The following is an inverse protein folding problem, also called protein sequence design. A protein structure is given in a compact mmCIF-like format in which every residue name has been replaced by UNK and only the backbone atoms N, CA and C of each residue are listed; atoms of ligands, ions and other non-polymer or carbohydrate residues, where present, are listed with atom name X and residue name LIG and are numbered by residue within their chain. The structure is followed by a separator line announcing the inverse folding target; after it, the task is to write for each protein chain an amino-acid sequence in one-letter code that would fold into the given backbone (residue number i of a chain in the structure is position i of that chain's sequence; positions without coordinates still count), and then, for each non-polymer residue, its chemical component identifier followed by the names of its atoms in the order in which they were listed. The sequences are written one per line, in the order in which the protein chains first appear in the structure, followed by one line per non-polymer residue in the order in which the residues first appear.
data_IF_286041068783
#
_entry.id   IF_286041068783
#
_cell.length_a   1.000
_cell.length_b   1.000
_cell.length_c   1.000
_cell.angle_alpha   90.00
_cell.angle_beta   90.00
_cell.angle_gamma   90.00
#
_symmetry.space_group_name_H-M   'P 1'
#
loop_
_entity.id
_entity.type
_entity.pdbx_description
1 polymer ?
#
# COMPACT_ATOMS: atom_id res chain seq x y z
N UNK A 1 -15.38 16.90 11.36
CA UNK A 1 -14.24 17.72 12.38
C UNK A 1 -13.29 17.89 10.92
N UNK A 2 -14.00 19.48 10.44
CA UNK A 2 -13.33 19.39 9.09
C UNK A 2 -12.33 20.48 9.04
N UNK A 3 -12.07 21.44 10.21
CA UNK A 3 -11.39 22.67 10.00
C UNK A 3 -10.55 23.06 11.20
N UNK A 4 -9.03 22.26 11.30
CA UNK A 4 -7.88 22.53 12.10
C UNK A 4 -6.79 22.24 11.34
N UNK A 5 -6.69 23.12 10.10
CA UNK A 5 -5.35 23.29 9.58
C UNK A 5 -5.06 24.71 10.25
N UNK A 6 -5.24 25.45 11.40
CA UNK A 6 -3.89 26.48 11.63
C UNK A 6 -4.18 25.95 12.85
N UNK A 7 -2.60 26.68 12.98
CA UNK A 7 -1.25 26.61 14.63
C UNK A 7 -0.95 25.26 14.51
N UNK A 8 0.70 25.66 13.99
CA UNK A 8 1.57 24.49 14.84
C UNK A 8 2.35 25.65 15.12
N UNK A 9 2.24 25.63 16.34
CA UNK A 9 3.40 26.43 16.93
C UNK A 9 4.91 25.71 17.02
N UNK A 10 6.17 26.35 16.52
CA UNK A 10 7.35 25.72 17.08
C UNK A 10 7.51 25.65 18.59
N UNK A 11 7.52 24.54 19.13
CA UNK A 11 7.91 24.47 20.31
C UNK A 11 9.51 23.85 20.14
N UNK A 12 10.56 24.88 20.08
CA UNK A 12 11.64 24.46 20.57
C UNK A 12 12.10 23.76 21.74
N UNK A 13 12.36 22.63 22.24
CA UNK A 13 12.81 21.99 23.66
C UNK A 13 14.49 21.41 22.99
N UNK A 14 15.24 22.31 23.57
CA UNK A 14 16.90 21.91 24.06
C UNK A 14 16.84 21.02 24.71
N UNK A 15 17.40 19.67 24.77
CA UNK A 15 17.46 18.26 25.23
C UNK A 15 19.05 18.42 25.29
N UNK A 16 19.56 18.68 26.88
CA UNK A 16 20.65 18.47 27.14
C UNK A 16 21.21 16.81 27.88
N UNK A 17 21.63 17.02 27.12
CA UNK A 17 22.95 15.30 26.83
C UNK A 17 22.73 14.88 28.31
N UNK A 18 22.12 14.09 29.15
CA UNK A 18 23.06 12.93 29.86
C UNK A 18 23.37 12.16 29.57
N UNK A 19 24.64 11.74 29.78
CA UNK A 19 26.07 10.40 29.47
C UNK A 19 25.51 9.45 30.73
N UNK A 20 24.87 8.27 30.06
CA UNK A 20 24.66 6.84 31.51
C UNK A 20 25.42 6.21 30.74
N UNK A 21 26.53 5.55 32.17
CA UNK A 21 27.61 4.76 32.03
C UNK A 21 27.23 3.17 32.03
N UNK A 22 27.04 2.34 31.16
CA UNK A 22 26.70 1.24 30.94
C UNK A 22 27.57 0.10 31.49
N UNK A 23 27.09 -0.83 32.42
CA UNK A 23 27.80 -1.67 33.37
C UNK A 23 27.98 -2.76 32.34
N UNK A 24 28.54 -3.33 32.00
CA UNK A 24 29.36 -4.72 31.52
C UNK A 24 28.59 -6.16 31.58
N UNK A 25 28.39 -6.69 30.80
CA UNK A 25 28.40 -7.88 30.49
C UNK A 25 27.44 -9.29 31.35
N UNK A 26 26.69 -9.78 30.97
CA UNK A 26 26.09 -11.37 31.14
C UNK A 26 26.56 -11.63 29.67
N UNK A 27 26.17 -12.50 29.56
CA UNK A 27 26.80 -13.63 27.89
C UNK A 27 25.25 -14.13 27.76
N UNK A 28 24.81 -13.57 26.24
CA UNK A 28 23.96 -14.46 25.79
C UNK A 28 24.47 -15.38 24.82
N UNK A 29 24.09 -16.04 25.40
CA UNK A 29 24.36 -18.03 23.93
C UNK A 29 23.29 -17.09 22.97
N UNK A 30 24.42 -17.55 21.53
CA UNK A 30 24.11 -17.39 20.47
C UNK A 30 23.43 -18.61 20.02
N UNK A 31 21.90 -18.94 19.86
CA UNK A 31 21.57 -20.37 19.01
C UNK A 31 21.90 -19.53 17.86
N UNK A 32 22.85 -20.13 16.47
CA UNK A 32 22.64 -19.69 15.51
C UNK A 32 22.00 -20.67 14.48
N UNK A 33 20.82 -20.17 13.83
CA UNK A 33 20.23 -20.53 12.93
C UNK A 33 20.75 -20.30 11.46
N UNK A 34 21.19 -21.44 11.26
CA UNK A 34 22.01 -21.80 10.10
C UNK A 34 21.09 -21.66 8.80
N UNK A 35 21.05 -20.10 7.89
CA UNK A 35 20.07 -20.35 7.11
C UNK A 35 20.63 -20.94 6.00
N UNK A 36 20.37 -22.09 5.58
CA UNK A 36 20.38 -23.02 4.05
C UNK A 36 20.86 -21.66 3.00
N UNK A 37 22.11 -21.64 2.84
CA UNK A 37 23.15 -20.95 1.74
C UNK A 37 22.10 -21.46 0.48
N UNK A 38 21.40 -20.78 -0.54
CA UNK A 38 21.00 -20.79 -1.52
C UNK A 38 22.08 -20.07 -2.56
N UNK A 39 22.72 -21.53 -2.72
CA UNK A 39 23.42 -21.16 -4.03
C UNK A 39 22.47 -21.70 -5.56
N UNK A 40 22.94 -20.32 -6.61
CA UNK A 40 23.05 -20.95 -7.68
C UNK A 40 21.92 -20.59 -8.85
N UNK A 41 20.88 -19.18 -8.13
CA UNK A 41 19.83 -18.47 -8.92
C UNK A 41 21.05 -17.05 -9.13
N UNK A 42 20.88 -16.87 -10.37
CA UNK A 42 21.00 -15.24 -10.45
C UNK A 42 19.73 -14.50 -9.89
N UNK A 43 19.30 -14.16 -9.18
CA UNK A 43 18.34 -13.94 -7.93
C UNK A 43 17.93 -12.64 -8.63
N UNK A 44 16.74 -12.29 -9.94
CA UNK A 44 16.46 -11.40 -9.80
C UNK A 44 15.90 -11.27 -8.62
N UNK A 45 16.02 -9.91 -7.72
CA UNK A 45 15.45 -9.09 -6.98
C UNK A 45 13.98 -9.42 -6.71
N UNK A 46 13.92 -10.16 -5.62
CA UNK A 46 12.45 -9.72 -4.89
C UNK A 46 11.78 -9.05 -3.42
N UNK A 47 11.30 -7.94 -3.78
CA UNK A 47 10.80 -7.18 -2.55
C UNK A 47 9.45 -7.22 -2.44
N UNK A 48 9.02 -7.50 -0.60
CA UNK A 48 8.18 -7.44 -0.03
C UNK A 48 7.86 -6.32 0.33
N UNK A 49 6.61 -5.69 0.22
CA UNK A 49 6.31 -4.27 0.45
C UNK A 49 4.60 -4.66 2.06
N UNK A 50 4.52 -3.79 2.65
CA UNK A 50 3.63 -3.78 3.98
C UNK A 50 2.75 -2.79 3.54
N UNK A 51 1.39 -2.73 3.09
CA UNK A 51 -0.14 -1.30 3.35
C UNK A 51 -0.03 -0.57 4.51
N UNK A 52 0.39 0.63 4.33
CA UNK A 52 -0.32 0.78 5.94
C UNK A 52 -1.12 2.16 5.74
N UNK A 53 -2.19 2.09 6.36
CA UNK A 53 -3.12 2.86 6.47
C UNK A 53 -3.07 3.91 6.92
N UNK A 54 -2.49 4.87 6.33
CA UNK A 54 -2.07 6.62 7.28
C UNK A 54 -3.39 6.68 7.82
N UNK A 55 -4.34 6.65 7.05
CA UNK A 55 -6.04 6.99 7.70
C UNK A 55 -6.10 6.53 9.21
N UNK A 56 -5.52 5.78 9.95
CA UNK A 56 -5.33 5.21 10.73
C UNK A 56 -4.55 5.62 11.87
N UNK A 57 -3.79 6.78 11.25
CA UNK A 57 -2.61 7.25 12.12
C UNK A 57 -3.01 8.95 12.83
N UNK A 58 -3.95 9.05 13.19
CA UNK A 58 -4.11 10.35 13.35
C UNK A 58 -3.81 10.85 14.71
N UNK A 59 -3.74 10.16 15.33
CA UNK A 59 -2.60 10.23 16.85
C UNK A 59 -1.40 10.01 16.78
N UNK A 60 -1.05 9.23 15.80
CA UNK A 60 0.58 8.98 15.77
C UNK A 60 1.32 10.04 15.83
N UNK A 61 1.97 9.66 17.05
CA UNK A 61 3.57 10.80 16.83
C UNK A 61 4.85 10.39 16.25
N UNK A 62 6.06 11.13 16.46
CA UNK A 62 7.03 10.46 15.30
C UNK A 62 7.55 9.14 16.13
N UNK A 63 7.31 9.16 17.99
CA UNK A 63 7.65 7.43 18.28
C UNK A 63 6.65 6.32 17.80
N UNK A 64 5.64 6.38 17.31
CA UNK A 64 4.87 5.36 17.01
C UNK A 64 4.75 4.85 15.86
N UNK A 65 5.47 6.05 14.98
CA UNK A 65 6.14 5.63 13.74
C UNK A 65 7.71 4.80 13.98
N UNK A 66 8.23 5.16 14.49
CA UNK A 66 9.50 4.80 15.04
C UNK A 66 9.06 3.11 14.96
N UNK A 67 8.15 3.02 16.10
CA UNK A 67 8.20 1.35 16.92
C UNK A 67 7.38 0.61 15.61
N UNK A 68 6.32 1.82 14.67
CA UNK A 68 5.95 0.54 13.69
C UNK A 68 7.17 0.50 12.93
N UNK A 69 8.28 1.01 12.05
CA UNK A 69 9.13 1.09 10.89
C UNK A 69 10.28 -0.20 11.33
N UNK A 70 10.68 0.02 13.15
CA UNK A 70 11.41 -1.02 13.50
C UNK A 70 10.65 -2.54 13.57
N UNK A 71 8.98 -2.53 13.64
CA UNK A 71 8.98 -3.73 13.46
C UNK A 71 8.74 -4.11 12.16
N UNK A 72 7.98 -3.54 10.97
CA UNK A 72 8.08 -3.71 10.03
C UNK A 72 9.81 -4.05 9.16
N UNK A 73 10.65 -3.77 9.63
CA UNK A 73 11.85 -4.01 9.36
C UNK A 73 12.50 -4.86 9.84
N UNK A 74 12.40 -5.74 11.09
CA UNK A 74 12.74 -6.66 11.71
C UNK A 74 11.50 -8.18 11.21
N UNK A 75 10.33 -7.49 11.22
CA UNK A 75 9.83 -8.61 10.09
C UNK A 75 10.07 -9.16 8.04
N UNK A 76 11.15 -8.41 8.04
CA UNK A 76 11.92 -8.53 7.07
C UNK A 76 11.29 -7.83 5.53
N UNK A 77 10.22 -6.44 5.71
CA UNK A 77 10.03 -6.23 4.89
C UNK A 77 10.95 -5.06 4.41
N UNK A 78 10.80 -4.97 2.72
CA UNK A 78 11.62 -4.17 2.14
C UNK A 78 11.43 -1.90 2.35
N UNK A 79 10.04 -2.20 1.80
CA UNK A 79 8.96 -1.16 2.15
C UNK A 79 7.56 -1.03 2.67
N UNK A 80 7.21 0.20 3.09
CA UNK A 80 5.89 0.30 3.43
C UNK A 80 5.03 0.76 2.27
N UNK A 81 4.08 0.69 1.52
CA UNK A 81 3.14 1.34 1.07
C UNK A 81 2.08 1.94 1.77
N UNK A 82 2.65 3.40 2.02
CA UNK A 82 2.00 4.43 2.81
C UNK A 82 0.29 4.86 2.44
N UNK A 83 -0.36 4.45 2.32
CA UNK A 83 -1.96 4.66 1.66
C UNK A 83 -2.69 5.94 2.51
N UNK A 84 -3.01 6.92 1.48
CA UNK A 84 -3.23 8.65 1.83
C UNK A 84 -4.24 9.11 1.22
N UNK A 85 -5.31 9.66 1.67
CA UNK A 85 -6.24 10.46 1.39
C UNK A 85 -6.24 12.35 1.04
N UNK A 86 -6.40 13.27 0.65
CA UNK A 86 -6.59 14.35 1.05
C UNK A 86 -5.86 15.28 2.31
N UNK A 87 -6.59 14.55 3.30
CA UNK A 87 -6.76 15.18 4.54
C UNK A 87 -5.43 15.99 4.97
N UNK A 88 -5.03 17.51 5.45
CA UNK A 88 -3.71 17.84 5.96
C UNK A 88 -2.54 17.42 6.79
N UNK A 89 -3.65 16.35 7.32
CA UNK A 89 -3.08 15.66 8.91
C UNK A 89 -2.70 14.28 8.38
N UNK A 90 -3.08 13.46 7.45
CA UNK A 90 -2.82 12.80 6.57
C UNK A 90 -1.12 13.02 5.74
N UNK A 91 -0.79 13.73 5.39
CA UNK A 91 0.21 14.35 4.44
C UNK A 91 1.14 14.92 5.77
N UNK A 92 0.91 15.08 7.01
CA UNK A 92 1.57 15.86 8.09
C UNK A 92 2.00 14.45 8.82
N UNK A 93 1.06 13.23 9.01
CA UNK A 93 1.51 11.95 9.43
C UNK A 93 2.53 11.30 8.35
N UNK A 94 2.27 10.95 7.25
CA UNK A 94 3.51 10.93 6.40
C UNK A 94 5.10 11.46 6.57
N UNK A 95 4.62 12.84 6.66
CA UNK A 95 6.37 13.39 7.12
C UNK A 95 6.76 12.82 8.31
N UNK A 96 6.03 12.75 9.34
CA UNK A 96 6.42 11.80 10.23
C UNK A 96 7.07 10.44 10.12
N UNK A 97 6.10 9.55 9.37
CA UNK A 97 6.59 8.80 8.62
C UNK A 97 8.09 8.70 7.95
N UNK A 98 8.73 9.48 6.91
CA UNK A 98 9.94 9.57 6.44
C UNK A 98 10.74 10.24 7.53
N UNK A 99 10.66 11.18 8.28
CA UNK A 99 11.60 11.09 9.13
C UNK A 99 11.74 10.24 10.24
N UNK A 100 11.26 9.50 10.55
CA UNK A 100 10.93 7.78 11.72
C UNK A 100 12.09 6.86 10.56
N UNK A 101 11.44 6.86 9.42
CA UNK A 101 12.64 5.92 8.66
C UNK A 101 14.33 6.64 8.12
N UNK A 102 14.43 7.88 8.55
CA UNK A 102 15.41 8.26 8.03
C UNK A 102 16.30 8.33 9.80
N UNK A 103 15.66 8.22 10.82
CA UNK A 103 16.33 8.07 12.04
C UNK A 103 16.57 6.85 12.47
N UNK A 104 16.04 5.78 11.78
CA UNK A 104 16.28 3.90 11.24
C UNK A 104 17.59 4.23 10.47
N UNK A 105 18.29 4.94 9.75
CA UNK A 105 18.77 4.72 8.79
C UNK A 105 18.46 4.18 7.18
N UNK A 106 16.78 4.66 7.13
CA UNK A 106 16.44 4.71 5.88
C UNK A 106 16.47 2.99 5.29
N UNK A 107 16.68 2.24 6.01
CA UNK A 107 16.80 0.69 6.29
C UNK A 107 15.69 -0.19 5.89
N UNK A 108 14.49 -0.09 5.82
CA UNK A 108 13.12 0.06 5.81
C UNK A 108 12.94 1.20 4.84
N UNK A 109 12.57 1.45 4.00
CA UNK A 109 12.05 2.24 2.77
C UNK A 109 10.32 3.04 2.31
N UNK A 110 10.08 3.57 1.73
CA UNK A 110 8.19 3.97 2.25
C UNK A 110 8.35 4.27 0.52
N UNK A 111 7.03 4.29 0.22
CA UNK A 111 6.79 4.63 -1.14
C UNK A 111 5.26 5.39 -1.06
N UNK A 112 4.54 6.43 -1.46
CA UNK A 112 3.21 6.93 -1.34
C UNK A 112 2.49 5.58 -2.18
N UNK A 113 1.39 5.73 -1.86
CA UNK A 113 0.36 4.31 -2.16
C UNK A 113 -0.99 5.51 -2.18
N UNK A 114 -1.31 6.38 -3.58
CA UNK A 114 -2.24 7.57 -3.25
C UNK A 114 -3.56 6.85 -3.23
N UNK A 115 -5.12 7.02 -2.73
CA UNK A 115 -5.82 6.84 -2.36
C UNK A 115 -6.76 7.42 -3.22
N UNK A 116 -7.11 6.71 -4.36
CA UNK A 116 -7.81 7.97 -5.22
C UNK A 116 -9.17 7.63 -5.37
N UNK A 117 -9.72 6.84 -4.59
CA UNK A 117 -10.77 7.07 -3.68
C UNK A 117 -11.80 8.00 -3.25
N UNK A 118 -10.43 8.48 -2.83
CA UNK A 118 -10.63 10.01 -1.61
C UNK A 118 -10.06 11.62 -2.27
N UNK A 119 -9.28 11.13 -3.27
CA UNK A 119 -8.52 12.42 -4.15
C UNK A 119 -9.20 12.76 -5.02
N UNK A 120 -9.25 14.29 -5.47
CA UNK A 120 -10.33 14.19 -6.62
C UNK A 120 -9.28 14.61 -7.73
N UNK A 121 -9.89 14.29 -8.84
CA UNK A 121 -9.03 13.83 -10.05
C UNK A 121 -9.93 15.16 -11.44
N UNK A 122 -10.91 16.08 -11.20
CA UNK A 122 -11.56 16.70 -11.96
C UNK A 122 -10.54 17.80 -12.84
N UNK A 123 -9.35 17.64 -12.35
CA UNK A 123 -8.54 18.71 -13.82
C UNK A 123 -7.25 18.92 -12.82
N UNK A 124 -6.55 20.20 -13.86
CA UNK A 124 -5.11 20.28 -13.80
C UNK A 124 -4.88 20.74 -12.31
N UNK A 125 -5.82 21.48 -11.32
CA UNK A 125 -5.59 21.68 -9.77
C UNK A 125 -5.00 20.82 -9.13
N UNK A 126 -5.73 19.35 -9.10
CA UNK A 126 -6.41 18.10 -8.68
C UNK A 126 -4.67 17.47 -8.78
N UNK A 127 -4.51 17.32 -10.37
CA UNK A 127 -3.13 16.77 -10.34
C UNK A 127 -1.98 17.28 -10.07
N UNK A 128 -1.71 18.92 -9.82
CA UNK A 128 -0.70 19.92 -9.16
C UNK A 128 -0.37 19.58 -7.60
N UNK A 129 -1.99 19.11 -7.16
CA UNK A 129 -1.86 18.90 -5.46
C UNK A 129 -1.07 17.84 -5.35
N UNK A 130 -1.52 16.74 -6.01
CA UNK A 130 -1.21 15.46 -5.88
C UNK A 130 0.55 15.30 -6.11
N UNK A 131 0.73 15.47 -7.01
CA UNK A 131 2.13 15.95 -7.63
C UNK A 131 3.09 16.86 -6.61
N UNK A 132 2.71 17.71 -5.89
CA UNK A 132 3.40 18.62 -4.82
C UNK A 132 3.71 17.63 -3.65
N UNK A 133 2.47 16.90 -3.21
CA UNK A 133 2.80 16.39 -2.22
C UNK A 133 3.65 15.07 -2.57
N UNK A 134 3.99 14.39 -4.04
CA UNK A 134 4.60 13.14 -4.20
C UNK A 134 6.07 13.89 -4.54
N UNK A 135 6.35 15.28 -5.13
CA UNK A 135 7.58 15.84 -4.83
C UNK A 135 8.26 15.76 -3.54
N UNK A 136 7.66 16.26 -2.34
CA UNK A 136 8.26 16.35 -1.30
C UNK A 136 9.06 14.89 -1.37
N UNK A 137 8.92 13.59 -1.58
CA UNK A 137 9.31 12.42 -1.11
C UNK A 137 10.13 11.76 -2.77
N UNK A 138 9.83 11.87 -3.82
CA UNK A 138 10.30 11.16 -4.78
C UNK A 138 11.98 11.40 -4.82
N UNK A 139 12.74 12.14 -3.98
CA UNK A 139 14.17 12.28 -3.87
C UNK A 139 14.62 12.04 -2.68
N UNK A 140 13.64 11.65 -1.81
CA UNK A 140 14.01 11.34 -0.44
C UNK A 140 14.80 10.13 -0.34
N UNK A 141 16.22 10.17 0.91
CA UNK A 141 16.64 8.74 1.18
C UNK A 141 15.94 7.64 1.60
N UNK A 142 14.84 7.95 1.88
CA UNK A 142 13.87 6.99 2.94
C UNK A 142 12.65 6.47 1.47
N UNK A 143 12.78 6.82 -0.14
CA UNK A 143 11.90 6.37 -0.50
C UNK A 143 12.48 5.46 -1.61
N UNK A 144 11.78 4.16 -1.93
CA UNK A 144 11.82 3.25 -2.23
C UNK A 144 11.92 3.50 -3.55
N UNK A 145 13.59 2.63 -4.31
CA UNK A 145 13.69 3.22 -5.64
C UNK A 145 13.59 2.06 -5.98
N UNK A 146 13.21 1.53 -7.58
CA UNK A 146 13.44 0.08 -8.17
C UNK A 146 14.00 0.71 -9.47
N UNK A 147 15.36 0.23 -10.20
CA UNK A 147 16.26 0.28 -10.73
C UNK A 147 16.52 2.10 -11.00
N UNK A 148 16.62 2.71 -10.22
CA UNK A 148 16.90 4.01 -9.43
C UNK A 148 15.97 4.97 -10.23
N UNK A 149 14.19 4.37 -10.42
CA UNK A 149 13.18 5.61 -10.56
C UNK A 149 12.58 5.43 -9.19
N UNK A 150 11.88 6.24 -8.82
CA UNK A 150 11.26 6.79 -7.52
C UNK A 150 9.55 5.64 -7.55
N UNK A 151 9.41 5.09 -6.76
CA UNK A 151 8.30 3.83 -6.53
C UNK A 151 7.18 4.42 -6.37
N UNK A 152 6.36 4.47 -7.15
CA UNK A 152 4.79 5.27 -6.66
C UNK A 152 3.49 3.90 -7.38
N UNK A 153 2.50 4.33 -6.08
CA UNK A 153 1.83 3.30 -6.55
C UNK A 153 0.12 4.05 -6.12
N UNK A 154 -1.30 3.54 -6.54
CA UNK A 154 -2.50 4.12 -6.19
C UNK A 154 -3.08 3.08 -5.57
N UNK A 155 -3.87 3.11 -4.59
CA UNK A 155 -5.74 2.58 -4.93
C UNK A 155 -6.82 2.74 -5.23
N UNK A 156 -6.73 2.75 -6.67
CA UNK A 156 -7.80 2.92 -7.93
C UNK A 156 -7.00 4.00 -8.38
N UNK A 157 -7.71 4.82 -9.00
CA UNK A 157 -7.40 5.63 -10.07
C UNK A 157 -8.05 5.92 -11.03
N UNK A 158 -8.39 5.14 -11.80
CA UNK A 158 -8.69 4.50 -13.30
C UNK A 158 -9.93 4.52 -13.72
N UNK A 159 -11.06 4.76 -12.51
CA UNK A 159 -12.41 5.13 -12.48
C UNK A 159 -12.50 6.11 -13.89
N UNK A 160 -11.98 7.10 -13.45
CA UNK A 160 -12.53 8.58 -14.61
C UNK A 160 -11.99 8.21 -15.99
N UNK A 161 -12.92 7.95 -16.41
CA UNK A 161 -12.20 8.29 -18.00
C UNK A 161 -11.91 9.55 -18.26
N UNK A 162 -12.15 10.29 -18.47
CA UNK A 162 -11.20 11.66 -18.47
C UNK A 162 -10.37 12.35 -17.23
N UNK A 163 -9.54 11.26 -16.46
CA UNK A 163 -9.24 11.42 -15.22
C UNK A 163 -7.67 12.76 -15.55
N UNK A 164 -7.57 13.82 -14.27
CA UNK A 164 -7.63 14.98 -14.25
C UNK A 164 -7.96 16.15 -15.86
N UNK A 165 -8.85 15.76 -16.00
CA UNK A 165 -9.41 16.61 -17.37
C UNK A 165 -9.11 16.42 -19.02
N UNK A 166 -8.49 15.40 -19.07
CA UNK A 166 -7.87 14.70 -20.03
C UNK A 166 -8.51 13.97 -20.53
N UNK A 167 -8.40 13.08 -22.04
CA UNK A 167 -8.94 12.38 -22.74
C UNK A 167 -9.47 11.07 -22.10
N UNK A 168 -8.29 10.62 -21.74
CA UNK A 168 -7.87 8.81 -21.48
C UNK A 168 -7.33 8.82 -20.22
N UNK A 169 -7.87 7.79 -19.32
CA UNK A 169 -6.78 7.48 -17.59
C UNK A 169 -5.30 7.84 -18.04
N UNK A 170 -4.81 7.17 -19.30
CA UNK A 170 -3.81 7.47 -19.47
C UNK A 170 -2.95 8.66 -20.04
N UNK A 171 -3.59 9.60 -20.72
CA UNK A 171 -3.09 11.16 -20.54
C UNK A 171 -3.22 11.54 -19.39
N UNK A 172 -4.10 11.06 -18.61
CA UNK A 172 -4.09 12.00 -17.35
C UNK A 172 -3.05 11.53 -15.82
N UNK A 173 -2.64 10.11 -16.27
CA UNK A 173 -1.61 9.85 -15.45
C UNK A 173 0.11 10.15 -15.72
N UNK A 174 -0.02 10.09 -17.26
CA UNK A 174 1.11 10.80 -18.28
C UNK A 174 1.38 12.41 -17.56
N UNK A 175 -0.10 12.98 -18.06
CA UNK A 175 0.28 14.19 -17.24
C UNK A 175 0.55 14.50 -15.56
N UNK A 176 -0.03 13.42 -14.93
CA UNK A 176 0.25 13.77 -13.33
C UNK A 176 2.08 13.69 -13.42
N UNK A 177 2.35 12.61 -13.79
CA UNK A 177 3.90 11.99 -13.49
C UNK A 177 5.00 13.08 -14.41
N UNK A 178 4.53 13.85 -15.55
CA UNK A 178 4.53 14.94 -16.34
C UNK A 178 5.21 16.21 -15.04
N UNK A 179 4.45 16.48 -14.08
CA UNK A 179 4.49 17.53 -13.22
C UNK A 179 5.61 16.87 -11.73
N UNK A 180 6.17 15.46 -11.93
CA UNK A 180 7.18 15.22 -11.02
C UNK A 180 8.23 15.63 -11.07
N UNK A 181 9.18 16.38 -10.36
CA UNK A 181 10.79 16.86 -10.30
C UNK A 181 11.75 15.70 -9.84
N UNK A 182 12.10 14.90 -10.84
CA UNK A 182 12.85 13.43 -10.23
C UNK A 182 13.85 13.98 -10.69
N UNK A 183 14.92 14.82 -9.75
CA UNK A 183 15.92 15.43 -9.64
C UNK A 183 17.19 14.31 -9.59
N UNK A 184 16.97 13.59 -8.72
CA UNK A 184 18.06 12.39 -8.23
C UNK A 184 17.18 10.88 -8.43
N UNK A 185 16.30 10.74 -9.50
CA UNK A 185 15.78 9.44 -10.31
C UNK A 185 15.92 9.58 -11.40
N UNK A 186 15.97 8.59 -11.91
CA UNK A 186 16.10 8.29 -13.33
C UNK A 186 14.56 8.61 -13.99
N UNK A 187 13.49 8.77 -13.23
CA UNK A 187 12.26 8.86 -12.83
C UNK A 187 11.22 8.01 -12.08
N UNK A 188 10.33 7.66 -12.44
CA UNK A 188 9.27 7.28 -11.44
C UNK A 188 8.87 6.09 -12.39
N UNK A 189 8.68 5.25 -11.48
CA UNK A 189 8.25 3.44 -11.69
C UNK A 189 6.43 3.38 -10.77
N UNK A 190 5.41 3.39 -11.67
CA UNK A 190 4.16 3.38 -11.61
C UNK A 190 3.82 2.46 -11.68
N UNK A 191 3.00 1.61 -10.14
CA UNK A 191 2.35 0.41 -10.47
C UNK A 191 1.36 0.55 -9.65
N UNK A 192 -0.12 0.69 -10.00
CA UNK A 192 -1.26 1.25 -9.61
C UNK A 192 -1.80 0.26 -9.74
N UNK A 193 -2.53 -0.14 -8.46
CA UNK A 193 -4.01 -0.99 -8.13
C UNK A 193 -5.13 -0.57 -8.81
N UNK A 194 -4.85 -0.49 -10.29
CA UNK A 194 -6.16 -0.22 -11.32
C UNK A 194 -7.42 -1.10 -11.59
N UNK A 195 -8.29 -1.02 -11.14
CA UNK A 195 -9.69 -1.86 -11.70
C UNK A 195 -10.14 -2.12 -13.31
N UNK A 196 -9.42 -1.64 -14.32
CA UNK A 196 -9.78 -1.80 -15.36
C UNK A 196 -10.58 -2.51 -15.71
N UNK A 197 -11.49 -2.25 -17.04
CA UNK A 197 -11.87 -3.18 -17.38
C UNK A 197 -11.64 -3.83 -18.48
N UNK A 198 -10.55 -3.64 -18.97
CA UNK A 198 -9.52 -4.13 -19.55
C UNK A 198 -7.85 -4.03 -19.16
N UNK A 199 -6.90 -4.58 -19.04
CA UNK A 199 -5.45 -4.19 -18.75
C UNK A 199 -5.23 -3.51 -19.65
N UNK A 200 -5.25 -3.75 -20.62
CA UNK A 200 -4.81 -3.23 -21.97
C UNK A 200 -4.72 -2.11 -22.22
N UNK A 201 -6.18 -1.24 -21.97
CA UNK A 201 -6.60 -0.14 -21.79
C UNK A 201 -5.15 0.70 -20.79
N UNK A 202 -4.87 0.06 -20.08
CA UNK A 202 -3.93 1.43 -18.92
C UNK A 202 -2.43 0.82 -19.39
N UNK A 203 -2.25 0.32 -20.29
CA UNK A 203 -0.48 -0.38 -20.20
C UNK A 203 0.95 1.03 -20.96
N UNK A 204 -0.02 1.78 -21.82
CA UNK A 204 0.98 2.87 -21.89
C UNK A 204 1.23 3.84 -20.94
N UNK A 205 0.36 3.87 -20.01
CA UNK A 205 0.71 4.72 -18.69
C UNK A 205 1.71 4.24 -17.31
N UNK A 206 1.80 2.94 -16.75
CA UNK A 206 2.18 1.95 -15.96
C UNK A 206 3.08 1.26 -16.33
N UNK A 207 4.10 1.16 -15.21
CA UNK A 207 5.36 0.19 -15.71
C UNK A 207 5.17 -1.11 -15.20
N UNK A 208 3.62 -1.34 -14.43
CA UNK A 208 3.49 -2.55 -14.18
C UNK A 208 2.21 -2.82 -13.18
N UNK A 209 1.15 -3.31 -12.79
CA UNK A 209 -0.06 -2.98 -12.21
C UNK A 209 -0.23 -4.16 -10.81
N UNK A 210 -0.70 -3.42 -9.75
CA UNK A 210 -1.32 -3.94 -8.33
C UNK A 210 -2.26 -4.81 -8.66
N UNK A 211 -2.00 -6.23 -8.56
CA UNK A 211 -3.39 -7.01 -8.03
C UNK A 211 -4.00 -7.15 -7.00
N UNK A 212 -4.78 -5.81 -6.24
CA UNK A 212 -5.43 -5.67 -4.97
C UNK A 212 -5.98 -6.55 -4.46
N UNK A 213 -6.72 -7.29 -5.34
CA UNK A 213 -8.10 -8.75 -5.47
C UNK A 213 -7.06 -10.13 -5.33
N UNK A 214 -5.71 -9.79 -5.55
CA UNK A 214 -5.22 -12.00 -5.84
C UNK A 214 -4.86 -12.00 -4.04
N UNK A 215 -5.07 -10.98 -2.47
CA UNK A 215 -5.16 -11.48 -1.60
C UNK A 215 -5.92 -12.81 -1.25
N UNK A 216 -7.06 -12.62 -1.63
CA UNK A 216 -8.00 -13.56 -0.77
C UNK A 216 -8.98 -14.48 -2.05
N UNK A 217 -9.47 -15.62 -1.43
CA UNK A 217 -10.51 -16.10 -1.95
C UNK A 217 -12.18 -15.50 -2.07
N UNK A 218 -12.49 -15.84 -3.13
CA UNK A 218 -14.09 -14.83 -3.40
C UNK A 218 -15.16 -15.50 -3.22
N UNK A 219 -14.93 -16.99 -2.90
CA UNK A 219 -15.87 -18.38 -2.65
C UNK A 219 -15.50 -18.34 -1.01
N UNK A 220 -16.46 -19.12 -0.63
CA UNK A 220 -16.32 -19.54 0.76
C UNK A 220 -15.12 -21.10 0.46
N UNK A 221 -14.27 -21.08 -0.17
CA UNK A 221 -13.59 -22.18 -0.03
C UNK A 221 -11.99 -21.11 0.33
N UNK A 222 -10.47 -21.71 0.79
CA UNK A 222 -9.46 -21.11 1.09
C UNK A 222 -9.08 -21.27 -0.27
N UNK A 223 -7.82 -19.91 -0.43
CA UNK A 223 -7.46 -19.53 -1.89
C UNK A 223 -6.80 -21.17 -2.32
N UNK A 224 -6.57 -20.83 -3.66
CA UNK A 224 -6.04 -22.09 -4.48
C UNK A 224 -6.27 -21.64 -6.12
N UNK A 225 -5.55 -22.17 -6.77
CA UNK A 225 -5.46 -21.97 -8.28
C UNK A 225 -7.27 -22.41 -8.61
N UNK A 226 -7.63 -23.42 -8.24
CA UNK A 226 -8.98 -23.34 -8.46
C UNK A 226 -9.87 -22.52 -7.77
N UNK A 227 -9.93 -21.71 -6.98
CA UNK A 227 -10.63 -20.58 -6.28
C UNK A 227 -10.31 -19.10 -7.05
N UNK A 228 -9.34 -19.03 -7.41
CA UNK A 228 -8.39 -18.16 -8.62
C UNK A 228 -9.04 -18.27 -9.76
N UNK A 229 -9.95 -19.43 -10.49
CA UNK A 229 -10.51 -19.95 -11.58
C UNK A 229 -11.62 -19.49 -11.79
N UNK A 230 -12.69 -19.00 -10.45
CA UNK A 230 -13.50 -18.66 -10.78
C UNK A 230 -14.13 -17.66 -11.00
N UNK A 231 -14.66 -17.55 -12.54
CA UNK A 231 -15.07 -16.46 -13.31
C UNK A 231 -16.75 -16.09 -12.57
N UNK A 232 -16.50 -15.19 -12.52
CA UNK A 232 -17.43 -14.07 -12.12
C UNK A 232 -18.29 -13.71 -10.62
N UNK A 233 -17.86 -12.62 -10.22
CA UNK A 233 -18.82 -12.42 -8.93
C UNK A 233 -20.01 -12.43 -8.70
N UNK A 234 -20.62 -13.11 -7.99
CA UNK A 234 -22.19 -13.05 -7.90
C UNK A 234 -22.62 -11.84 -7.39
N UNK A 235 -23.47 -11.24 -8.04
CA UNK A 235 -24.01 -9.60 -8.13
C UNK A 235 -23.75 -9.11 -6.45
N UNK A 236 -23.91 -9.47 -5.31
CA UNK A 236 -24.05 -9.17 -3.94
C UNK A 236 -22.38 -8.49 -3.40
N UNK A 237 -20.65 -8.66 -4.06
CA UNK A 237 -19.78 -8.22 -3.86
C UNK A 237 -19.23 -7.12 -4.88
N UNK A 238 -20.25 -7.05 -5.71
CA UNK A 238 -19.95 -5.49 -6.77
C UNK A 238 -20.51 -4.24 -6.16
N UNK A 239 -21.47 -4.67 -5.15
CA UNK A 239 -22.12 -3.51 -4.25
C UNK A 239 -20.85 -2.89 -3.53
N UNK A 240 -20.14 -3.45 -3.03
CA UNK A 240 -19.08 -2.87 -2.31
C UNK A 240 -17.85 -2.06 -2.83
N UNK A 241 -17.72 -2.62 -4.01
CA UNK A 241 -16.67 -1.92 -4.78
C UNK A 241 -17.23 -0.58 -5.65
N UNK A 242 -18.68 -0.83 -5.43
CA UNK A 242 -19.23 0.78 -6.19
C UNK A 242 -19.59 1.76 -4.50
N UNK A 243 -19.64 0.94 -3.86
CA UNK A 243 -19.32 1.89 -2.13
C UNK A 243 -18.74 2.43 -2.13
N UNK A 244 -17.20 1.67 -2.21
CA UNK A 244 -16.01 2.02 -2.01
C UNK A 244 -15.29 3.23 -2.90
N UNK A 245 -15.80 3.29 -4.22
CA UNK A 245 -15.22 3.57 -5.69
C UNK A 245 -16.18 5.26 -5.32
N UNK A 246 -17.42 5.19 -4.94
CA UNK A 246 -18.57 6.38 -4.86
C UNK A 246 -18.75 7.11 -6.38
N UNK A 247 -18.57 5.86 -7.48
CA UNK A 247 -18.98 5.78 -8.91
C UNK A 247 -19.49 4.84 -9.70
N UNK A 248 -20.73 5.17 -10.14
CA UNK A 248 -21.41 4.15 -10.92
C UNK A 248 -20.14 2.89 -11.73
N UNK A 249 -19.51 2.13 -10.95
CA UNK A 249 -18.91 1.13 -11.63
C UNK A 249 -19.15 -0.26 -11.96
N UNK A 250 -19.60 0.40 -13.71
CA UNK A 250 -19.86 -0.57 -14.71
C UNK A 250 -19.31 -1.62 -15.01
N UNK A 251 -18.29 -1.22 -14.96
CA UNK A 251 -17.41 -2.43 -15.25
C UNK A 251 -15.59 -2.84 -14.31
N UNK A 252 -16.38 -3.35 -13.13
CA UNK A 252 -15.25 -4.04 -12.20
C UNK A 252 -14.93 -5.54 -13.14
N UNK A 253 -14.76 -5.55 -14.09
CA UNK A 253 -14.09 -6.95 -14.96
C UNK A 253 -12.55 -6.48 -15.44
N UNK A 254 -11.72 -6.90 -14.03
CA UNK A 254 -10.97 -8.23 -14.12
C UNK A 254 -10.17 -9.13 -13.30
N UNK A 255 -11.08 -9.24 -12.27
CA UNK A 255 -11.01 -10.90 -11.52
C UNK A 255 -10.53 -11.46 -12.56
N UNK A 256 -8.98 -11.23 -12.72
CA UNK A 256 -8.50 -12.67 -13.78
C UNK A 256 -7.11 -13.60 -13.47
N UNK A 257 -6.87 -14.77 -13.11
CA UNK A 257 -5.84 -15.10 -12.70
C UNK A 257 -4.77 -14.42 -12.63
N UNK A 258 -4.14 -14.63 -11.90
CA UNK A 258 -2.36 -13.88 -11.50
C UNK A 258 -2.14 -14.12 -13.18
N UNK A 259 -2.34 -15.20 -13.67
CA UNK A 259 -1.69 -15.83 -15.55
C UNK A 259 -2.23 -15.14 -16.01
N UNK A 260 -3.38 -14.84 -15.99
CA UNK A 260 -4.11 -14.19 -17.21
C UNK A 260 -3.63 -11.95 -16.77
N UNK A 261 -3.40 -12.01 -15.88
CA UNK A 261 -2.85 -10.54 -15.83
C UNK A 261 -1.33 -10.49 -16.20
N UNK A 262 -0.42 -11.00 -15.35
CA UNK A 262 1.10 -11.52 -16.17
C UNK A 262 1.00 -11.67 -17.54
N UNK A 263 -0.14 -12.20 -18.32
CA UNK A 263 0.29 -13.01 -19.76
C UNK A 263 -0.66 -11.50 -20.56
N UNK A 264 -1.61 -10.50 -19.84
CA UNK A 264 -2.11 -9.44 -20.52
C UNK A 264 -0.82 -8.42 -20.20
N UNK A 265 -0.20 -8.18 -19.25
CA UNK A 265 0.76 -7.22 -18.74
C UNK A 265 1.94 -7.37 -20.22
N UNK A 266 2.22 -8.53 -20.37
CA UNK A 266 3.32 -8.56 -20.91
C UNK A 266 4.60 -8.97 -20.62
N UNK A 267 5.96 -8.91 -21.32
CA UNK A 267 7.34 -9.44 -20.22
C UNK A 267 7.85 -8.29 -19.97
N UNK A 268 6.98 -6.34 -20.55
CA UNK A 268 8.14 -5.73 -20.21
C UNK A 268 7.38 -5.14 -18.59
N UNK A 269 6.19 -5.33 -18.35
CA UNK A 269 5.60 -4.80 -17.08
C UNK A 269 5.74 -6.04 -16.04
N UNK A 270 5.90 -5.09 -14.73
CA UNK A 270 5.62 -5.68 -13.80
C UNK A 270 4.39 -5.83 -13.02
N UNK A 271 4.36 -6.83 -12.42
CA UNK A 271 3.15 -7.60 -11.65
C UNK A 271 3.62 -7.92 -10.20
N UNK A 272 3.00 -7.36 -9.38
CA UNK A 272 2.73 -6.63 -8.43
C UNK A 272 1.46 -7.79 -7.54
N UNK A 273 1.84 -8.88 -6.35
CA UNK A 273 1.14 -9.65 -6.27
C UNK A 273 0.55 -9.01 -4.74
N UNK A 274 -0.75 -9.51 -4.05
CA UNK A 274 -1.03 -9.16 -3.10
C UNK A 274 -1.44 -10.34 -2.30
N UNK A 275 -1.00 -10.38 -0.58
CA UNK A 275 -1.05 -11.31 0.52
C UNK A 275 -1.88 -10.50 1.19
N UNK A 276 -3.08 -11.24 2.24
CA UNK A 276 -3.80 -10.99 3.72
C UNK A 276 -4.04 -12.00 3.99
N UNK A 277 -3.95 -12.53 5.88
CA UNK A 277 -4.48 -13.02 6.21
C UNK A 277 -6.19 -13.13 6.30
N UNK A 278 -6.74 -12.33 6.53
CA UNK A 278 -8.17 -12.11 6.39
C UNK A 278 -8.63 -10.79 5.86
N UNK A 279 -10.14 -10.88 5.52
CA UNK A 279 -10.76 -9.98 5.14
C UNK A 279 -12.25 -10.00 5.86
N UNK A 280 -12.40 -9.17 7.12
CA UNK A 280 -13.57 -8.90 7.59
C UNK A 280 -14.29 -7.95 8.18
N UNK A 281 -15.47 -7.41 7.44
CA UNK A 281 -16.18 -6.30 7.43
C UNK A 281 -17.48 -6.56 7.72
N UNK A 282 -18.01 -5.83 9.05
CA UNK A 282 -19.94 -5.72 9.36
C UNK A 282 -20.42 -4.48 9.26
N UNK A 283 -20.29 -3.60 8.23
CA UNK A 283 -20.52 -2.20 8.32
C UNK A 283 -21.95 -2.15 7.82
N UNK A 284 -22.57 -1.58 8.67
CA UNK A 284 -24.16 -1.56 8.52
C UNK A 284 -24.70 -0.38 7.25
N UNK A 285 -25.61 -0.54 7.27
CA UNK A 285 -26.46 0.57 5.97
C UNK A 285 -26.39 1.82 5.94
N UNK A 286 -26.19 2.44 7.25
CA UNK A 286 -26.04 3.64 7.32
C UNK A 286 -24.32 4.46 7.53
N UNK A 287 -23.64 3.36 7.26
CA UNK A 287 -22.46 3.79 7.42
C UNK A 287 -21.56 3.54 5.77
N UNK A 288 -21.05 2.42 5.71
CA UNK A 288 -19.87 1.69 4.43
C UNK A 288 -20.87 0.78 3.68
N UNK A 289 -22.47 0.55 4.25
CA UNK A 289 -22.89 -0.72 3.95
C UNK A 289 -22.00 -1.98 3.12
N UNK A 290 -21.09 -2.22 4.05
CA UNK A 290 -19.84 -2.91 3.59
C UNK A 290 -20.10 -4.53 4.39
N UNK A 291 -20.51 -5.76 4.29
CA UNK A 291 -20.43 -6.53 4.91
C UNK A 291 -19.44 -7.70 3.88
N UNK A 292 -18.06 -8.11 4.18
CA UNK A 292 -17.36 -8.81 3.65
C UNK A 292 -17.35 -9.69 4.80
N UNK A 293 -16.73 -11.23 4.45
CA UNK A 293 -16.22 -12.49 4.78
C UNK A 293 -15.17 -13.15 3.94
N UNK A 294 -14.41 -12.76 3.85
CA UNK A 294 -13.36 -13.70 2.73
C UNK A 294 -13.04 -15.03 3.65
N UNK A 295 -12.79 -16.13 3.46
CA UNK A 295 -12.55 -17.41 4.44
C UNK A 295 -11.12 -17.14 4.60
N UNK A 296 -10.79 -17.15 6.31
CA UNK A 296 -9.55 -16.67 7.34
C UNK A 296 -9.22 -18.23 7.64
N UNK A 297 -9.05 -18.95 6.72
CA UNK A 297 -8.22 -20.23 7.38
C UNK A 297 -6.68 -20.26 6.84
N UNK A 298 -6.16 -20.95 6.25
CA UNK A 298 -4.44 -20.93 6.37
C UNK A 298 -4.11 -19.72 4.92
N UNK A 299 -5.32 -19.51 4.44
CA UNK A 299 -5.15 -18.45 3.33
C UNK A 299 -4.04 -17.47 3.41
N UNK A 300 -3.05 -17.11 4.62
CA UNK A 300 -1.85 -16.38 4.48
C UNK A 300 -0.69 -17.29 4.44
N UNK A 301 -0.53 -18.29 4.79
CA UNK A 301 0.35 -19.10 4.76
C UNK A 301 0.35 -19.99 3.04
N UNK A 302 -1.17 -20.48 2.63
CA UNK A 302 -1.17 -20.86 1.88
C UNK A 302 -0.86 -19.20 0.43
N UNK A 303 -1.42 -18.53 0.61
CA UNK A 303 -0.93 -17.45 -0.47
C UNK A 303 0.82 -16.75 -0.35
N UNK A 304 1.40 -17.03 0.70
CA UNK A 304 2.83 -16.83 0.77
C UNK A 304 3.59 -17.76 0.02
N UNK A 305 2.70 -19.52 -0.11
CA UNK A 305 3.35 -20.17 -0.56
C UNK A 305 3.21 -20.04 -1.64
N UNK A 306 2.01 -20.36 -2.44
CA UNK A 306 1.67 -19.55 -3.62
C UNK A 306 2.65 -18.32 -4.70
N UNK A 307 2.96 -17.25 -3.95
CA UNK A 307 3.44 -16.24 -4.35
C UNK A 307 4.69 -16.78 -4.99
N UNK A 308 5.38 -17.36 -3.49
CA UNK A 308 7.00 -17.39 -4.00
C UNK A 308 7.08 -18.69 -4.30
N UNK A 309 6.24 -19.40 -4.96
CA UNK A 309 6.64 -20.46 -6.16
C UNK A 309 6.36 -19.97 -7.48
N UNK A 310 6.30 -18.72 -7.52
CA UNK A 310 5.94 -17.77 -8.80
C UNK A 310 7.07 -16.68 -9.39
N UNK A 311 8.13 -17.63 -10.00
CA UNK A 311 9.24 -16.49 -9.89
C UNK A 311 9.52 -15.47 -10.77
N UNK A 312 8.31 -15.03 -11.57
CA UNK A 312 8.08 -14.29 -12.60
C UNK A 312 7.86 -13.36 -11.68
N UNK A 313 7.03 -13.42 -10.33
CA UNK A 313 6.81 -12.59 -9.48
C UNK A 313 7.69 -11.10 -8.78
N UNK A 314 7.97 -9.94 -8.63
CA UNK A 314 8.78 -9.71 -8.32
C UNK A 314 8.71 -8.58 -7.26
N UNK A 315 7.59 -8.48 -7.26
CA UNK A 315 6.43 -7.63 -5.81
C UNK A 315 5.43 -8.45 -5.19
N UNK A 316 5.49 -8.02 -4.05
CA UNK A 316 4.29 -8.82 -2.99
C UNK A 316 4.26 -7.51 -1.90
N UNK A 317 2.90 -7.26 -2.00
CA UNK A 317 2.17 -6.79 -0.76
C UNK A 317 1.75 -7.22 0.10
N UNK A 318 1.72 -7.16 1.28
CA UNK A 318 0.75 -7.37 2.18
C UNK A 318 -0.12 -6.48 2.71
N UNK A 319 -1.39 -6.98 2.43
CA UNK A 319 -2.62 -5.86 2.95
C UNK A 319 -3.19 -6.84 4.55
N UNK A 320 -3.28 -6.17 5.17
CA UNK A 320 -2.42 -4.82 5.76
C UNK A 320 -1.29 -4.91 7.05
N UNK A 321 -0.61 -3.86 7.61
CA UNK A 321 -0.10 -3.63 8.63
C UNK A 321 -1.05 -3.29 9.75
N UNK A 322 -2.00 -2.29 9.87
CA UNK A 322 -3.12 -1.89 10.27
C UNK A 322 -4.39 -1.02 10.23
N UNK A 323 -4.85 -2.32 9.28
CA UNK A 323 -6.51 -1.84 8.49
C UNK A 323 -6.98 -2.88 9.87
N UNK A 324 -7.22 -2.32 10.80
CA UNK A 324 -7.99 -3.05 11.89
C UNK A 324 -9.55 -2.83 11.17
N UNK A 325 -10.33 -1.94 10.51
CA UNK A 325 -11.57 -2.48 10.31
C UNK A 325 -11.70 -3.13 9.12
N UNK A 326 -11.15 -3.08 8.88
CA UNK A 326 -11.32 -4.64 7.50
C UNK A 326 -10.54 -6.29 8.04
N UNK A 327 -9.90 -5.94 9.41
CA UNK A 327 -9.57 -7.27 10.24
C UNK A 327 -8.55 -7.74 9.07
N UNK A 328 -7.42 -7.20 8.60
CA UNK A 328 -6.54 -7.36 7.04
C UNK A 328 -5.27 -7.43 7.89
N UNK A 329 -5.00 -6.41 9.05
CA UNK A 329 -3.62 -6.50 10.22
C UNK A 329 -3.42 -7.09 10.16
N UNK A 330 -1.57 -7.32 10.33
CA UNK A 330 -0.30 -8.11 10.93
C UNK A 330 0.20 -7.24 11.49
N UNK A 331 0.41 -6.30 11.97
CA UNK A 331 0.82 -5.11 12.80
C UNK A 331 -0.09 -5.70 14.29
N UNK A 332 1.04 -4.94 15.39
CA UNK A 332 0.57 -5.21 16.72
C UNK A 332 -0.32 -4.20 16.57
N UNK A 333 -1.47 -4.12 17.63
CA UNK A 333 -2.30 -3.64 17.70
C UNK A 333 -2.23 -2.67 19.00
N UNK A 334 -2.61 -1.21 19.32
CA UNK A 334 -1.73 -0.14 20.09
C UNK A 334 -2.89 -0.64 21.21
N UNK A 335 -2.23 -0.89 22.06
CA UNK A 335 -2.68 -0.92 24.03
C UNK A 335 -4.09 -0.51 24.23
N UNK A 336 -4.53 1.42 23.42
CA UNK A 336 -5.63 1.88 23.58
C UNK A 336 -6.18 1.22 22.83
N UNK A 337 -7.23 0.45 23.32
CA UNK A 337 -8.87 -0.05 22.90
C UNK A 337 -9.23 1.35 22.48
N UNK A 338 -8.94 2.71 22.17
CA UNK A 338 -9.47 3.65 20.97
C UNK A 338 -10.30 3.75 20.15
N UNK A 339 -9.05 2.66 19.23
CA UNK A 339 -9.06 2.50 17.46
C UNK A 339 -9.50 1.29 16.85
N UNK A 340 -10.13 0.68 17.77
CA UNK A 340 -11.24 -0.17 17.17
C UNK A 340 -12.34 0.94 16.49
N UNK A 341 -12.99 0.82 15.43
CA UNK A 341 -14.47 1.20 15.29
C UNK A 341 -15.35 0.64 16.19
N UNK A 342 -15.43 1.52 16.90
CA UNK A 342 -16.83 1.36 17.92
C UNK A 342 -17.83 2.09 17.68
N UNK A 343 -17.56 2.77 16.72
CA UNK A 343 -19.17 3.39 15.54
C UNK A 343 -18.90 3.93 14.76
N UNK A 344 -20.43 4.62 13.95
CA UNK A 344 -20.48 4.61 12.76
C UNK A 344 -19.99 5.26 11.79
N UNK A 345 -18.98 6.23 11.64
CA UNK A 345 -18.39 7.61 11.16
C UNK A 345 -16.65 6.94 10.79
N UNK A 346 -16.29 7.41 9.72
CA UNK A 346 -14.97 7.70 9.57
C UNK A 346 -15.02 9.04 9.21
#
# INVERSE_FOLDING_TARGET
MKNQCSRVWPFFLVISALSFILPQAVGAFSASYDHPSAQGRATEERYAFIHHMVGNTYSYRLVDWITDLMHIQEDGFDAVALNLGPDCWQSASVALAYKAASQLGNKVQLFLSLDMTSWPQSGDADAAKLAALVNNYVNHPAQFKYRGKAFISTFAGDQYPGSFGRATVCEGWDYFRSLLTTANTTGTFFIPAFFPSDIKSVLSCVDGLYHWNSAWSLTADPVSDATDKVPSLKRAYYLSLVIMLKCPVSHVTLRGLWQDWISKLGPEKSYMSNVSPALFTNYGASSLNKQILYNTGNNYAQRWAQVSAISSIKFVQVSTYNDFGESSYIGARPHSTQLQPATTTW
#
